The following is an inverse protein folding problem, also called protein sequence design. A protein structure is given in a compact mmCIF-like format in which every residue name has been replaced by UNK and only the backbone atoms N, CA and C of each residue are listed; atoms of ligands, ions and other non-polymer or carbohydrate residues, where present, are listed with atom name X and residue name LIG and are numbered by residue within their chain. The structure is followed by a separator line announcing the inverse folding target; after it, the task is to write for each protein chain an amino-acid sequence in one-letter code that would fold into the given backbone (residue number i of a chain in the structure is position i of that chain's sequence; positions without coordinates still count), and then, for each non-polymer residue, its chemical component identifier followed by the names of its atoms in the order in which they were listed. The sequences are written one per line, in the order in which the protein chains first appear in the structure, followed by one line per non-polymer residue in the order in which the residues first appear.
data_IF_573274775047
#
_entry.id   IF_573274775047
#
_cell.length_a   1.000
_cell.length_b   1.000
_cell.length_c   1.000
_cell.angle_alpha   90.00
_cell.angle_beta   90.00
_cell.angle_gamma   90.00
#
_symmetry.space_group_name_H-M   'P 1'
#
loop_
_entity.id
_entity.type
_entity.pdbx_description
1 polymer ?
#
# COMPACT_ATOMS: atom_id res chain seq x y z
N UNK A 1 1.89 0.90 -6.20
CA UNK A 1 0.87 0.10 -6.65
C UNK A 1 0.41 0.05 -8.21
N UNK A 2 0.95 -1.42 -8.96
CA UNK A 2 0.31 -1.45 -10.40
C UNK A 2 -0.87 -2.38 -10.47
N UNK A 3 -1.74 -1.51 -11.36
CA UNK A 3 -2.86 -2.20 -11.66
C UNK A 3 -2.54 -2.86 -12.68
N UNK A 4 -2.80 -4.67 -13.06
CA UNK A 4 -2.45 -5.28 -13.67
C UNK A 4 -2.52 -5.56 -15.06
N UNK A 5 -3.82 -4.51 -15.66
CA UNK A 5 -4.42 -5.09 -16.77
C UNK A 5 -3.74 -4.04 -17.83
N UNK A 6 -3.40 -2.74 -16.83
CA UNK A 6 -3.48 -1.23 -17.39
C UNK A 6 -1.84 -1.34 -17.71
N UNK A 7 -1.70 -1.50 -16.42
CA UNK A 7 0.21 -1.19 -15.93
C UNK A 7 0.02 -0.11 -15.62
N UNK A 8 -0.84 0.74 -15.28
CA UNK A 8 -1.26 2.04 -14.49
C UNK A 8 -0.15 2.03 -13.06
N UNK A 9 0.46 2.99 -13.12
CA UNK A 9 0.56 2.72 -11.29
C UNK A 9 0.24 4.10 -10.68
N UNK A 10 0.08 3.57 -9.42
CA UNK A 10 -0.19 4.69 -8.44
C UNK A 10 0.66 4.64 -7.53
N UNK A 11 1.70 5.85 -7.21
CA UNK A 11 2.88 5.88 -6.40
C UNK A 11 2.58 6.61 -5.35
N UNK A 12 2.89 5.95 -3.92
CA UNK A 12 2.59 6.35 -2.59
C UNK A 12 3.85 6.13 -1.99
N UNK A 13 4.12 7.55 -0.75
CA UNK A 13 5.46 7.56 -0.84
C UNK A 13 5.42 7.21 0.71
N UNK A 14 6.46 6.36 1.14
CA UNK A 14 6.09 5.44 2.80
C UNK A 14 7.70 5.76 3.51
N UNK A 15 7.84 5.91 4.45
CA UNK A 15 8.49 5.97 5.14
C UNK A 15 9.71 4.70 5.43
N UNK A 16 11.20 4.89 5.81
CA UNK A 16 11.83 3.90 5.77
C UNK A 16 11.84 2.89 6.44
N UNK A 17 10.89 2.87 7.75
CA UNK A 17 10.39 2.05 8.81
C UNK A 17 8.93 1.58 8.02
N UNK A 18 8.10 2.03 7.21
CA UNK A 18 7.50 1.53 6.80
C UNK A 18 7.84 0.37 5.56
N UNK A 19 8.46 1.35 4.49
CA UNK A 19 9.58 0.35 3.74
C UNK A 19 9.74 -1.14 3.80
N UNK A 20 10.46 -1.18 5.42
CA UNK A 20 11.19 -1.98 5.44
C UNK A 20 9.90 -3.10 5.80
N UNK A 21 9.31 -2.68 6.77
CA UNK A 21 7.78 -3.58 7.19
C UNK A 21 7.13 -4.42 5.89
N UNK A 22 7.25 -3.56 4.72
CA UNK A 22 6.82 -4.53 3.37
C UNK A 22 7.42 -5.32 2.95
N UNK A 23 9.02 -5.18 2.97
CA UNK A 23 9.84 -5.67 2.09
C UNK A 23 10.35 -7.25 2.78
N UNK A 24 10.10 -6.86 4.00
CA UNK A 24 10.26 -8.34 5.00
C UNK A 24 8.87 -9.33 4.77
N UNK A 25 7.69 -8.79 4.49
CA UNK A 25 6.47 -9.09 4.26
C UNK A 25 6.91 -9.88 2.50
N UNK A 26 7.08 -9.04 1.84
CA UNK A 26 7.40 -9.66 0.93
C UNK A 26 8.30 -10.67 -0.04
N UNK A 27 9.47 -10.42 0.76
CA UNK A 27 10.52 -11.85 1.04
C UNK A 27 9.94 -13.23 2.08
N UNK A 28 8.96 -13.12 2.14
CA UNK A 28 8.13 -13.92 2.92
C UNK A 28 9.51 -14.39 3.92
N UNK A 29 10.14 -13.59 5.00
CA UNK A 29 10.73 -14.14 6.04
C UNK A 29 10.42 -14.69 7.22
N UNK A 30 9.92 -15.18 7.75
CA UNK A 30 9.69 -15.27 8.95
C UNK A 30 11.04 -15.55 10.18
N UNK A 31 10.53 -13.97 11.06
CA UNK A 31 11.66 -13.92 12.03
C UNK A 31 11.09 -14.61 13.27
N UNK A 32 12.10 -14.60 14.46
CA UNK A 32 12.23 -15.41 15.28
C UNK A 32 10.85 -14.84 16.47
N UNK A 33 10.68 -13.67 16.25
CA UNK A 33 9.55 -13.03 16.73
C UNK A 33 8.82 -12.21 15.90
N UNK A 34 7.22 -12.32 16.56
CA UNK A 34 6.55 -11.06 15.73
C UNK A 34 6.78 -9.98 15.38
N UNK A 35 6.56 -9.61 14.62
CA UNK A 35 6.87 -7.84 14.41
C UNK A 35 4.90 -7.17 14.39
N UNK A 36 5.04 -6.05 14.11
CA UNK A 36 4.01 -5.07 14.48
C UNK A 36 2.55 -6.05 13.70
N UNK A 37 2.91 -5.99 12.66
CA UNK A 37 1.99 -6.54 11.35
C UNK A 37 1.84 -7.79 11.54
N UNK A 38 2.65 -9.16 12.05
CA UNK A 38 2.27 -10.42 12.75
C UNK A 38 1.53 -10.15 13.62
N UNK A 39 1.37 -9.20 14.46
CA UNK A 39 0.84 -9.27 16.05
C UNK A 39 -0.09 -8.70 15.69
N UNK A 40 -0.36 -7.46 14.89
CA UNK A 40 -2.04 -7.69 14.50
C UNK A 40 -2.81 -8.84 13.83
N UNK A 41 -2.49 -9.30 12.67
CA UNK A 41 -2.80 -10.52 12.10
C UNK A 41 -2.88 -11.51 13.00
N UNK A 42 -2.54 -11.77 14.04
CA UNK A 42 -2.43 -12.71 15.76
C UNK A 42 -4.07 -12.41 15.94
N UNK A 43 -3.74 -11.25 16.49
CA UNK A 43 -4.49 -10.24 17.48
C UNK A 43 -6.48 -11.05 15.80
N UNK A 44 -5.97 -10.98 15.08
CA UNK A 44 -7.46 -10.99 14.15
C UNK A 44 -7.60 -12.12 14.18
N UNK A 45 -6.76 -12.86 14.25
CA UNK A 45 -7.20 -14.88 14.03
C UNK A 45 -7.28 -14.57 15.45
N UNK A 46 -6.82 -14.46 16.65
CA UNK A 46 -7.53 -14.67 18.16
C UNK A 46 -8.50 -14.54 18.41
N UNK A 47 -9.19 -13.45 17.40
CA UNK A 47 -10.53 -12.67 17.46
C UNK A 47 -11.21 -13.40 16.94
N UNK A 48 -11.32 -14.03 16.05
CA UNK A 48 -12.10 -14.87 15.12
C UNK A 48 -12.69 -13.96 13.69
N UNK A 49 -11.74 -12.96 13.57
CA UNK A 49 -11.80 -12.11 12.82
C UNK A 49 -11.01 -12.32 11.94
N UNK A 50 -11.44 -11.87 9.96
CA UNK A 50 -10.30 -11.77 9.17
C UNK A 50 -10.09 -10.38 8.43
N UNK A 51 -8.65 -10.21 8.02
CA UNK A 51 -8.76 -9.50 7.05
C UNK A 51 -9.11 -10.13 5.66
N UNK A 52 -10.34 -9.33 4.81
CA UNK A 52 -10.57 -9.45 3.85
C UNK A 52 -10.07 -8.87 2.69
N UNK A 53 -9.89 -7.53 2.86
CA UNK A 53 -9.30 -6.41 1.83
C UNK A 53 -8.67 -5.56 2.25
N UNK A 54 -8.22 -4.67 2.08
CA UNK A 54 -7.67 -3.47 2.02
C UNK A 54 -7.77 -2.53 0.86
N UNK A 55 -8.07 -1.69 1.31
CA UNK A 55 -8.62 -0.43 -0.06
C UNK A 55 -7.92 0.81 0.16
N UNK A 56 -7.09 1.42 -0.78
CA UNK A 56 -6.90 2.67 -1.16
C UNK A 56 -8.08 3.35 -1.43
N UNK A 57 -8.42 3.84 -0.92
CA UNK A 57 -10.03 4.30 -1.20
C UNK A 57 -9.83 6.43 -1.32
N UNK A 58 -9.08 6.72 -0.88
CA UNK A 58 -9.35 8.69 -1.12
C UNK A 58 -7.96 9.29 -1.23
N UNK A 59 -7.47 9.88 -1.72
CA UNK A 59 -6.94 10.97 -1.57
C UNK A 59 -7.04 12.55 -1.25
N UNK A 60 -6.77 13.15 -0.31
CA UNK A 60 -6.87 13.98 0.16
C UNK A 60 -5.89 14.98 0.34
N UNK A 61 -5.70 16.42 -0.29
CA UNK A 61 -4.64 17.20 0.24
C UNK A 61 -3.09 16.12 -0.14
N UNK A 62 -2.91 15.47 -0.83
CA UNK A 62 -1.67 14.50 -1.43
C UNK A 62 -1.25 13.91 -0.21
N UNK A 63 -2.60 13.24 0.66
CA UNK A 63 -2.81 12.58 1.85
C UNK A 63 -3.22 11.02 1.03
N UNK A 64 -2.86 10.06 1.11
CA UNK A 64 -3.79 8.83 0.47
C UNK A 64 -4.29 8.41 2.08
N UNK A 65 -5.74 7.66 1.88
CA UNK A 65 -5.98 7.26 3.60
C UNK A 65 -6.68 5.92 2.71
N UNK A 66 -6.48 4.66 3.55
CA UNK A 66 -6.89 3.37 3.38
C UNK A 66 -7.55 2.71 4.39
N UNK A 67 -8.85 1.96 3.79
CA UNK A 67 -9.39 1.56 4.62
C UNK A 67 -9.18 -0.21 4.89
N UNK A 68 -9.14 -0.81 6.14
CA UNK A 68 -9.08 -2.60 6.43
C UNK A 68 -10.54 -3.21 6.49
N UNK A 69 -10.70 -3.96 5.63
CA UNK A 69 -11.94 -4.41 5.12
C UNK A 69 -12.12 -5.63 6.69
N UNK A 70 -12.32 -5.08 7.51
CA UNK A 70 -12.48 -6.88 8.40
C UNK A 70 -13.59 -7.52 8.89
N UNK A 71 -13.60 -8.84 8.61
CA UNK A 71 -14.58 -9.62 8.53
C UNK A 71 -15.23 -10.83 9.70
N UNK A 72 -16.32 -10.15 10.76
CA UNK A 72 -16.07 -10.93 11.48
C UNK A 72 -17.64 -11.30 12.41
N UNK A 73 -17.85 -12.06 12.84
CA UNK A 73 -19.39 -12.46 13.63
C UNK A 73 -20.76 -11.84 12.54
N UNK A 74 -20.40 -12.17 11.73
CA UNK A 74 -21.58 -12.27 10.50
C UNK A 74 -21.58 -10.82 9.80
N UNK A 75 -20.53 -9.79 10.45
CA UNK A 75 -20.68 -8.34 9.72
C UNK A 75 -19.04 -8.02 9.05
N UNK A 76 -19.36 -7.21 8.52
CA UNK A 76 -17.99 -6.57 7.68
C UNK A 76 -18.19 -5.36 8.67
N UNK A 77 -16.64 -4.65 9.36
CA UNK A 77 -16.11 -3.16 9.73
C UNK A 77 -15.43 -2.54 8.60
N UNK A 78 -15.21 -1.58 8.60
CA UNK A 78 -13.89 -0.78 8.27
C UNK A 78 -13.47 -0.39 8.85
N UNK A 79 -12.03 -0.08 8.70
CA UNK A 79 -11.39 0.80 9.96
C UNK A 79 -9.73 1.60 8.71
N UNK A 80 -10.30 2.99 9.29
CA UNK A 80 -9.20 3.63 8.63
C UNK A 80 -7.70 3.14 9.24
N UNK A 81 -7.00 3.23 8.05
CA UNK A 81 -5.36 2.79 7.99
C UNK A 81 -4.76 3.71 7.18
N UNK A 82 -3.17 3.99 7.54
CA UNK A 82 -2.64 4.37 6.29
C UNK A 82 -2.29 3.23 5.32
N UNK A 83 -1.93 3.65 4.10
CA UNK A 83 -1.71 2.70 3.18
C UNK A 83 -0.78 1.99 3.29
N UNK A 84 0.43 2.17 3.95
CA UNK A 84 1.88 1.07 4.25
C UNK A 84 1.58 0.61 5.69
N UNK A 85 0.69 0.61 6.42
CA UNK A 85 -0.12 -0.60 7.23
C UNK A 85 -0.86 -1.33 6.84
N UNK A 86 -1.88 -0.73 6.01
CA UNK A 86 -2.76 -1.41 4.90
C UNK A 86 -2.48 -2.54 3.94
N UNK A 87 -1.26 -2.10 3.40
CA UNK A 87 -0.13 -2.75 2.52
C UNK A 87 0.43 -4.16 3.14
N UNK A 88 1.42 -3.47 4.16
CA UNK A 88 1.96 -4.52 5.17
C UNK A 88 1.26 -5.58 5.39
N UNK A 89 -0.30 -5.39 6.42
CA UNK A 89 -0.85 -6.21 6.92
C UNK A 89 -1.45 -7.06 5.97
N UNK A 90 -2.28 -6.76 4.77
CA UNK A 90 -2.58 -7.01 3.48
C UNK A 90 -1.55 -8.22 2.95
N UNK A 91 -0.23 -8.11 2.90
CA UNK A 91 1.23 -9.06 2.26
C UNK A 91 0.63 -10.07 3.10
N UNK A 92 0.77 -9.95 4.44
CA UNK A 92 0.48 -11.22 6.10
C UNK A 92 -0.43 -12.04 5.89
N UNK A 93 -1.54 -11.11 6.13
CA UNK A 93 -2.73 -11.93 5.65
C UNK A 93 -3.04 -12.36 4.53
N UNK A 94 -2.51 -12.48 3.49
CA UNK A 94 -2.57 -12.67 1.95
C UNK A 94 -4.19 -12.17 1.71
N UNK A 95 -4.29 -11.40 2.06
CA UNK A 95 -5.65 -10.47 1.56
C UNK A 95 -5.10 -9.46 0.67
N UNK A 96 -6.34 -9.17 -0.24
CA UNK A 96 -6.23 -8.49 -1.93
C UNK A 96 -5.81 -7.06 -1.19
N UNK A 97 -5.43 -6.79 -2.13
CA UNK A 97 -5.28 -4.51 -2.08
C UNK A 97 -6.04 -4.49 -3.39
N UNK A 98 -7.04 -3.38 -3.07
CA UNK A 98 -7.59 -2.41 -4.28
C UNK A 98 -7.47 -1.23 -4.01
N UNK A 99 -7.87 -0.67 -5.28
CA UNK A 99 -7.59 1.09 -5.15
C UNK A 99 -8.95 1.76 -5.78
N UNK A 100 -9.38 2.38 -5.36
CA UNK A 100 -10.77 2.98 -5.79
C UNK A 100 -10.22 4.09 -7.24
N UNK A 101 -11.25 3.71 -7.92
CA UNK A 101 -11.28 4.38 -9.22
C UNK A 101 -11.12 5.73 -9.10
N UNK A 102 -11.44 7.07 -8.24
CA UNK A 102 -11.30 8.07 -7.93
C UNK A 102 -9.67 8.37 -7.88
N UNK A 103 -9.02 7.44 -7.10
CA UNK A 103 -7.25 7.38 -6.71
C UNK A 103 -6.97 7.27 -7.95
N UNK A 104 -7.06 6.07 -8.62
CA UNK A 104 -6.59 5.93 -9.72
C UNK A 104 -6.39 6.64 -11.26
N UNK A 105 -8.00 7.41 -10.79
CA UNK A 105 -7.61 8.48 -11.81
C UNK A 105 -7.12 10.11 -11.59
N UNK A 106 -6.86 9.86 -10.39
CA UNK A 106 -6.37 11.41 -9.68
C UNK A 106 -4.62 11.32 -9.88
N UNK A 107 -4.21 10.16 -9.34
CA UNK A 107 -2.69 9.83 -9.26
C UNK A 107 -2.02 8.42 -10.16
N UNK A 108 -3.01 7.96 -11.15
CA UNK A 108 -2.22 6.97 -12.13
C UNK A 108 -1.30 7.66 -12.97
N UNK A 109 -0.32 6.61 -12.94
CA UNK A 109 1.01 7.55 -14.00
C UNK A 109 0.77 6.04 -15.40
N UNK A 110 0.68 6.15 -16.59
CA UNK A 110 0.57 5.57 -17.62
C UNK A 110 1.90 4.97 -17.89
N UNK A 111 1.68 3.50 -17.90
CA UNK A 111 3.38 2.50 -18.68
C UNK A 111 3.28 2.72 -20.06
N UNK A 112 1.86 3.26 -21.09
CA UNK A 112 2.61 3.30 -22.12
C UNK A 112 3.44 4.60 -22.54
N UNK A 113 3.85 5.77 -21.47
CA UNK A 113 4.79 6.54 -21.75
C UNK A 113 6.08 5.88 -21.75
N UNK A 114 6.18 4.79 -21.21
CA UNK A 114 7.58 3.97 -20.52
C UNK A 114 8.13 3.19 -21.81
N UNK A 115 7.56 2.72 -23.30
CA UNK A 115 7.94 1.43 -24.02
C UNK A 115 9.14 1.58 -24.57
N UNK A 116 10.23 2.52 -24.72
CA UNK A 116 11.57 2.15 -25.39
C UNK A 116 13.01 2.92 -24.31
N UNK A 117 13.11 1.63 -23.60
CA UNK A 117 14.64 1.66 -23.01
C UNK A 117 14.40 1.10 -21.54
N UNK A 118 15.15 0.57 -21.00
CA UNK A 118 14.82 -0.20 -19.80
C UNK A 118 14.02 0.40 -18.46
N UNK A 119 13.35 -0.71 -17.90
CA UNK A 119 12.46 -0.30 -16.94
C UNK A 119 12.80 0.46 -15.98
N UNK A 120 13.91 -0.03 -15.09
CA UNK A 120 14.47 0.13 -13.93
C UNK A 120 15.19 1.23 -14.00
N UNK A 121 15.31 1.86 -15.22
CA UNK A 121 16.80 3.40 -15.41
C UNK A 121 15.62 4.82 -15.62
N UNK A 122 14.39 4.46 -16.44
CA UNK A 122 13.29 4.99 -16.71
C UNK A 122 12.17 5.25 -15.26
N UNK A 123 11.95 4.38 -14.60
CA UNK A 123 11.81 4.94 -12.63
C UNK A 123 12.27 5.76 -12.08
N UNK A 124 13.63 5.57 -12.39
CA UNK A 124 14.41 6.68 -11.24
C UNK A 124 14.57 7.89 -12.06
N UNK A 125 14.66 7.75 -13.28
CA UNK A 125 14.65 9.57 -13.82
C UNK A 125 13.01 9.83 -13.67
N UNK A 126 11.58 9.21 -13.77
CA UNK A 126 10.28 9.51 -13.62
C UNK A 126 10.33 9.95 -12.23
N UNK A 127 11.15 9.14 -11.03
CA UNK A 127 11.21 9.64 -9.65
C UNK A 127 11.93 10.79 -9.25
N UNK A 128 12.71 11.05 -10.37
CA UNK A 128 14.02 11.82 -9.77
C UNK A 128 13.38 13.40 -9.89
N UNK A 129 12.36 13.36 -11.40
CA UNK A 129 11.75 14.46 -11.98
C UNK A 129 10.26 14.84 -11.26
N UNK A 130 9.76 13.98 -9.76
CA UNK A 130 9.23 14.30 -9.00
C UNK A 130 9.58 15.39 -8.25
N UNK A 131 9.00 16.48 -7.94
CA UNK A 131 9.66 17.27 -7.02
C UNK A 131 9.35 17.21 -6.31
N UNK A 132 10.38 16.81 -5.28
CA UNK A 132 10.35 16.53 -3.68
C UNK A 132 10.09 18.10 -3.04
N UNK A 133 9.63 19.80 -3.45
CA UNK A 133 9.44 20.22 -2.85
C UNK A 133 7.62 20.83 -2.17
N UNK A 134 6.71 19.67 -3.75
CA UNK A 134 5.81 19.33 -3.22
C UNK A 134 4.95 18.64 -1.89
N UNK A 135 6.23 17.84 -1.21
CA UNK A 135 6.25 17.26 -0.03
C UNK A 135 6.59 17.38 1.30
N UNK A 136 6.88 18.73 0.98
CA UNK A 136 8.10 19.26 2.08
C UNK A 136 7.62 20.03 3.71
N UNK A 137 5.96 19.48 3.50
CA UNK A 137 5.54 20.30 4.81
C UNK A 137 5.47 19.55 5.86
N UNK A 138 5.87 18.41 5.69
CA UNK A 138 5.54 17.43 7.01
C UNK A 138 7.48 17.04 7.38
N UNK A 139 7.88 17.46 7.87
CA UNK A 139 9.28 17.12 8.47
C UNK A 139 8.56 16.74 9.84
N UNK A 140 8.57 15.31 10.17
CA UNK A 140 8.62 14.91 11.74
C UNK A 140 9.42 15.92 12.35
#
# INVERSE_FOLDING_TARGET
LREPESGNVVPIWIGLLEANAIALALEGTELPRPMTHDLMKSILHATGTRLRSVEIAEIRESTYFALLHIEGNGETVDVDARPSDAIALALRCGARILVSESVLAQSSISATTTSEGGERDKWTELLEKMDPEQFSKYKM
#
